data_IF_767160276003
#
_entry.id   IF_767160276003
#
_cell.length_a   1.000
_cell.length_b   1.000
_cell.length_c   1.000
_cell.angle_alpha   90.00
_cell.angle_beta   90.00
_cell.angle_gamma   90.00
#
_symmetry.space_group_name_H-M   'P 1'
#
loop_
_entity.id
_entity.type
_entity.pdbx_description
1 polymer ?
#
# COMPACT_ATOMS: atom_id res chain seq x y z
N UNK A 1 6.32 2.24 1.88
CA UNK A 1 5.37 3.43 1.40
C UNK A 1 5.40 3.97 0.36
N UNK A 2 6.66 4.30 -0.31
CA UNK A 2 7.16 4.61 -1.51
C UNK A 2 6.15 4.54 -2.65
N UNK A 3 5.80 3.47 -3.28
CA UNK A 3 5.05 2.88 -3.84
C UNK A 3 3.52 3.52 -3.67
N UNK A 4 3.44 3.63 -2.39
CA UNK A 4 2.06 4.35 -1.95
C UNK A 4 2.19 5.71 -1.87
N UNK A 5 2.99 6.45 -1.96
CA UNK A 5 3.30 7.79 -2.09
C UNK A 5 3.01 8.00 -3.59
N UNK A 6 3.84 7.40 -4.52
CA UNK A 6 3.40 7.67 -6.02
C UNK A 6 2.46 7.06 -6.42
N UNK A 7 1.48 5.87 -5.61
CA UNK A 7 -0.29 5.59 -6.20
C UNK A 7 -1.15 7.01 -5.71
N UNK A 8 -1.02 7.51 -4.62
CA UNK A 8 -1.48 8.82 -4.13
C UNK A 8 -1.25 10.00 -5.13
N UNK A 9 -0.20 10.83 -5.39
CA UNK A 9 0.20 11.13 -6.27
C UNK A 9 -0.36 11.05 -7.57
N UNK A 10 -0.29 9.56 -8.10
CA UNK A 10 -0.78 9.02 -9.59
C UNK A 10 -2.52 9.11 -9.62
N UNK A 11 -3.26 8.97 -8.51
CA UNK A 11 -4.79 9.17 -8.18
C UNK A 11 -4.97 10.58 -8.60
N UNK A 12 -3.98 11.79 -7.56
CA UNK A 12 -4.24 13.06 -7.91
C UNK A 12 -4.00 13.89 -9.19
N UNK A 13 -3.21 13.44 -10.09
CA UNK A 13 -2.29 13.73 -11.04
C UNK A 13 -3.85 13.16 -12.01
N UNK A 14 -4.38 12.16 -12.07
CA UNK A 14 -5.74 11.56 -12.34
C UNK A 14 -7.04 12.51 -12.96
N UNK A 15 -7.03 13.42 -11.53
CA UNK A 15 -7.84 14.21 -11.72
C UNK A 15 -7.88 15.74 -11.59
N UNK A 16 -6.54 16.50 -11.68
CA UNK A 16 -5.72 17.39 -12.40
C UNK A 16 -4.60 17.29 -12.56
N UNK A 17 -4.25 16.79 -14.11
CA UNK A 17 -3.06 17.04 -14.35
C UNK A 17 -2.71 18.21 -14.63
N UNK A 18 -2.70 19.55 -13.71
CA UNK A 18 -2.02 20.50 -13.82
C UNK A 18 -1.31 20.82 -12.66
N UNK A 19 -1.14 19.82 -11.44
CA UNK A 19 -0.35 19.38 -10.26
C UNK A 19 1.18 19.40 -10.54
N UNK A 20 2.14 20.04 -9.99
CA UNK A 20 3.45 20.30 -9.65
C UNK A 20 4.04 18.20 -9.94
N UNK A 21 5.19 18.09 -10.26
CA UNK A 21 5.69 17.11 -10.55
C UNK A 21 5.85 16.74 -9.19
N UNK A 22 6.07 14.95 -8.95
CA UNK A 22 5.95 14.07 -7.91
C UNK A 22 7.25 14.87 -7.11
N UNK A 23 8.48 14.91 -7.72
CA UNK A 23 9.69 16.05 -7.06
C UNK A 23 9.27 16.86 -6.19
N UNK A 24 8.64 18.18 -7.30
CA UNK A 24 8.35 19.33 -7.27
C UNK A 24 7.55 19.23 -5.44
N UNK A 25 6.69 18.53 -5.43
CA UNK A 25 5.84 18.27 -4.11
C UNK A 25 6.50 17.32 -2.60
N UNK A 26 7.41 16.85 -3.59
CA UNK A 26 7.88 15.43 -2.26
C UNK A 26 9.32 16.11 -1.44
N UNK A 27 9.78 17.05 -2.06
CA UNK A 27 10.78 17.90 -1.29
C UNK A 27 10.79 19.58 -1.26
N UNK A 28 10.94 19.68 0.51
CA UNK A 28 10.83 21.33 0.42
C UNK A 28 11.92 22.20 0.24
N UNK A 29 12.93 21.39 0.17
CA UNK A 29 14.43 22.15 -0.65
C UNK A 29 14.94 20.82 -1.55
N UNK A 30 14.65 20.66 -2.97
CA UNK A 30 15.35 19.77 -3.47
C UNK A 30 17.11 19.46 -3.51
N UNK A 31 17.86 20.71 -3.80
CA UNK A 31 19.23 20.60 -3.02
C UNK A 31 19.51 20.32 -2.07
N UNK A 32 18.96 20.31 -0.94
CA UNK A 32 19.28 19.63 0.50
C UNK A 32 18.79 18.32 0.47
N UNK A 33 17.95 18.17 -0.22
CA UNK A 33 17.13 16.81 -0.07
C UNK A 33 16.00 16.62 0.97
N UNK A 34 15.70 17.97 1.62
CA UNK A 34 14.82 18.10 2.38
C UNK A 34 13.33 17.31 2.28
N UNK A 35 13.20 16.40 2.23
CA UNK A 35 11.53 15.92 2.16
C UNK A 35 10.26 16.69 2.94
N UNK A 36 9.28 17.06 2.24
CA UNK A 36 8.44 17.21 2.82
C UNK A 36 7.07 16.65 3.34
N UNK A 37 7.12 16.96 4.88
CA UNK A 37 6.29 15.62 5.80
C UNK A 37 5.11 16.16 5.54
N UNK A 38 5.05 17.76 5.23
CA UNK A 38 3.22 18.63 5.33
C UNK A 38 2.76 17.73 4.21
N UNK A 39 3.44 17.30 3.13
CA UNK A 39 2.46 16.81 1.83
C UNK A 39 1.75 15.17 1.88
N UNK A 40 0.69 15.56 2.09
CA UNK A 40 -0.53 14.17 2.55
C UNK A 40 0.43 12.97 1.90
N UNK A 41 0.49 13.44 0.70
CA UNK A 41 1.35 11.86 0.31
C UNK A 41 2.71 11.27 0.57
N UNK A 42 3.56 12.05 1.63
CA UNK A 42 4.60 11.95 2.15
C UNK A 42 3.78 10.98 3.77
N UNK A 43 3.13 12.31 4.66
CA UNK A 43 3.00 12.10 5.92
C UNK A 43 2.25 10.81 5.95
N UNK A 44 1.03 10.28 5.00
CA UNK A 44 0.32 9.19 5.69
C UNK A 44 1.12 7.68 5.43
N UNK A 45 2.47 7.77 4.97
CA UNK A 45 3.22 6.81 4.40
C UNK A 45 4.25 6.53 5.96
N UNK A 46 4.18 7.52 6.90
CA UNK A 46 4.68 7.92 8.52
C UNK A 46 3.60 6.30 9.16
N UNK A 47 3.61 5.04 8.87
CA UNK A 47 2.75 4.45 10.07
C UNK A 47 3.13 4.09 11.38
N UNK A 48 4.12 4.43 11.34
CA UNK A 48 4.48 3.80 12.74
C UNK A 48 3.92 5.05 14.15
N UNK A 49 3.86 6.47 13.11
CA UNK A 49 3.48 7.71 13.99
C UNK A 49 1.63 7.64 14.21
N UNK A 50 1.29 7.19 12.69
CA UNK A 50 0.06 6.83 13.10
C UNK A 50 -0.54 5.83 13.75
N UNK A 51 0.28 4.71 14.14
CA UNK A 51 0.16 3.88 14.99
C UNK A 51 0.05 4.45 16.26
N UNK A 52 1.17 4.90 17.05
CA UNK A 52 1.17 5.68 17.99
C UNK A 52 0.05 6.05 18.72
N UNK A 53 -0.84 6.97 17.30
CA UNK A 53 -1.82 7.44 18.17
C UNK A 53 -3.07 6.64 18.46
N UNK A 54 -3.14 5.22 17.29
CA UNK A 54 -3.91 4.06 17.54
C UNK A 54 -4.08 3.70 18.97
N UNK A 55 -2.58 3.36 19.54
CA UNK A 55 -2.55 2.36 20.72
C UNK A 55 -2.77 3.12 21.59
N UNK A 56 -3.00 4.56 22.03
CA UNK A 56 -3.61 5.22 22.71
C UNK A 56 -4.84 4.99 23.52
N UNK A 57 -5.73 4.07 22.36
CA UNK A 57 -6.49 4.20 22.88
C UNK A 57 -7.25 2.86 22.53
N UNK A 58 -6.50 1.71 21.74
CA UNK A 58 -7.05 0.29 21.58
C UNK A 58 -5.48 -0.82 21.80
N UNK A 59 -5.59 -1.63 22.15
CA UNK A 59 -4.61 -2.60 22.33
C UNK A 59 -4.13 -2.81 20.90
N UNK A 60 -2.71 -3.43 20.92
CA UNK A 60 -2.29 -4.08 19.87
C UNK A 60 -2.74 -5.23 18.92
N UNK A 61 -3.47 -5.83 20.14
CA UNK A 61 -3.91 -7.52 19.91
C UNK A 61 -6.01 -7.28 18.81
N UNK A 62 -5.84 -5.85 18.70
CA UNK A 62 -7.27 -5.30 18.05
C UNK A 62 -6.79 -4.93 16.90
N UNK A 63 -5.56 -4.63 16.07
CA UNK A 63 -5.02 -4.41 14.97
C UNK A 63 -4.90 -5.73 14.12
N UNK A 64 -4.75 -5.90 12.50
CA UNK A 64 -4.48 -6.89 11.99
C UNK A 64 -3.61 -5.57 10.69
N UNK A 65 -2.49 -5.52 10.58
CA UNK A 65 -1.36 -5.45 9.22
C UNK A 65 -1.26 -6.74 7.97
N UNK A 66 -2.26 -6.03 7.59
CA UNK A 66 -2.53 -6.44 5.63
C UNK A 66 -0.57 -6.50 5.21
N UNK A 67 -0.26 -7.35 4.76
CA UNK A 67 0.54 -6.90 3.53
C UNK A 67 -0.14 -6.42 2.15
N UNK A 68 -0.12 -5.62 1.57
CA UNK A 68 -0.62 -5.21 -0.04
C UNK A 68 0.40 -5.50 -0.79
N UNK A 69 1.47 -5.74 -0.51
CA UNK A 69 2.50 -6.51 -2.19
C UNK A 69 1.86 -8.86 -1.59
N UNK A 70 2.07 -8.90 -0.49
CA UNK A 70 1.09 -10.30 -0.49
C UNK A 70 0.05 -10.16 -0.86
N UNK A 71 -1.02 -9.08 -0.46
CA UNK A 71 -2.29 -9.36 -0.92
C UNK A 71 -2.70 -9.53 -2.77
N UNK A 72 -1.63 -8.68 -3.30
CA UNK A 72 -1.37 -8.96 -4.75
C UNK A 72 -0.66 -10.15 -4.68
N UNK A 73 0.49 -10.76 -4.51
CA UNK A 73 1.10 -12.02 -5.05
C UNK A 73 0.47 -13.44 -4.47
N UNK A 74 -0.39 -13.39 -3.14
CA UNK A 74 -0.67 -14.44 -2.50
C UNK A 74 -2.04 -13.84 -1.74
N UNK A 75 -3.25 -13.48 -2.60
CA UNK A 75 -4.56 -13.07 -2.12
C UNK A 75 -5.15 -14.03 -0.91
N UNK A 76 -4.93 -15.30 -1.52
CA UNK A 76 -5.45 -16.14 -0.63
C UNK A 76 -4.96 -16.83 0.71
N UNK A 77 -3.51 -16.30 1.01
CA UNK A 77 -2.88 -16.34 2.30
C UNK A 77 -3.00 -15.18 3.12
N UNK A 78 -3.04 -13.97 2.37
CA UNK A 78 -3.49 -12.67 3.37
C UNK A 78 -5.32 -12.73 3.84
N UNK A 79 -5.90 -13.28 2.65
CA UNK A 79 -7.48 -13.62 3.29
C UNK A 79 -7.84 -14.42 4.01
N UNK A 80 -6.55 -15.86 4.46
CA UNK A 80 -6.38 -16.61 5.80
C UNK A 80 -6.03 -16.21 6.91
N UNK A 81 -4.68 -14.87 7.11
CA UNK A 81 -4.79 -14.33 8.15
C UNK A 81 -6.08 -13.32 8.45
N UNK A 82 -6.79 -12.71 7.54
CA UNK A 82 -7.91 -11.17 7.42
C UNK A 82 -8.63 -12.71 8.65
N UNK A 83 -9.42 -13.64 7.71
CA UNK A 83 -10.33 -14.66 8.57
C UNK A 83 -10.02 -15.05 9.90
N UNK A 84 -8.83 -15.64 10.36
CA UNK A 84 -8.65 -15.62 11.43
C UNK A 84 -8.98 -14.16 12.29
N UNK A 85 -7.74 -13.78 12.23
CA UNK A 85 -8.04 -12.22 12.95
C UNK A 85 -9.83 -12.14 13.11
N UNK A 86 -10.42 -12.15 12.41
CA UNK A 86 -11.77 -11.58 12.50
C UNK A 86 -12.78 -12.86 13.48
N UNK A 87 -11.89 -14.10 13.43
CA UNK A 87 -13.06 -15.33 14.29
C UNK A 87 -13.10 -15.63 13.20
N UNK A 88 -13.30 -15.75 12.31
CA UNK A 88 -14.04 -16.63 10.95
C UNK A 88 -13.45 -17.64 10.14
N UNK A 89 -14.75 -19.02 9.85
CA UNK A 89 -14.07 -20.00 8.90
C UNK A 89 -12.90 -19.51 7.66
N UNK A 90 -12.54 -20.42 7.87
CA UNK A 90 -11.34 -19.89 6.54
C UNK A 90 -12.01 -20.85 5.11
N UNK A 91 -13.25 -20.12 4.36
CA UNK A 91 -13.61 -20.19 2.64
C UNK A 91 -13.25 -19.89 1.95
N UNK A 92 -12.51 -18.35 2.00
CA UNK A 92 -12.06 -17.65 1.13
C UNK A 92 -10.56 -18.69 0.98
N UNK A 93 -10.43 -19.12 -0.22
CA UNK A 93 -9.39 -19.92 -0.81
C UNK A 93 -8.37 -19.11 -2.05
N UNK A 94 -7.57 -19.84 -2.49
CA UNK A 94 -6.85 -19.88 -3.91
C UNK A 94 -7.84 -20.07 -5.21
N UNK A 95 -9.09 -21.17 -4.89
CA UNK A 95 -10.22 -21.23 -6.21
C UNK A 95 -11.33 -20.11 -6.11
N UNK A 96 -11.04 -18.84 -5.21
CA UNK A 96 -12.09 -17.86 -5.41
C UNK A 96 -11.21 -16.56 -6.40
N UNK A 97 -10.08 -17.26 -6.80
CA UNK A 97 -8.95 -16.17 -7.83
C UNK A 97 -8.62 -16.44 -8.35
N UNK A 98 -8.04 -15.55 -9.62
CA UNK A 98 -7.34 -16.35 -10.73
C UNK A 98 -6.73 -14.69 -11.17
N UNK A 99 -5.39 -15.02 -11.85
CA UNK A 99 -4.54 -13.88 -12.35
C UNK A 99 -5.09 -13.32 -13.48
N UNK A 100 -5.02 -12.36 -13.82
CA UNK A 100 -5.65 -11.74 -14.91
C UNK A 100 -4.48 -11.13 -15.55
N UNK A 101 -3.49 -11.43 -16.21
CA UNK A 101 -2.27 -11.05 -16.92
C UNK A 101 -2.16 -9.99 -17.78
N UNK A 102 -3.41 -9.59 -18.48
CA UNK A 102 -3.24 -8.35 -19.15
C UNK A 102 -4.16 -7.15 -17.72
N UNK A 103 -4.60 -7.14 -17.36
CA UNK A 103 -4.52 -6.64 -15.78
C UNK A 103 -3.36 -6.22 -15.18
N UNK A 104 -2.49 -7.29 -14.58
CA UNK A 104 -1.21 -8.07 -13.75
C UNK A 104 -1.94 -7.93 -12.14
N UNK A 105 -3.49 -8.09 -12.48
CA UNK A 105 -3.18 -8.29 -10.93
C UNK A 105 -4.75 -9.33 -10.66
N UNK A 106 -4.70 -10.52 -9.52
CA UNK A 106 -5.79 -11.11 -8.98
C UNK A 106 -7.01 -10.41 -9.37
N UNK A 107 -7.82 -11.27 -9.72
CA UNK A 107 -9.34 -10.82 -9.79
C UNK A 107 -10.35 -12.32 -9.37
N UNK A 108 -11.47 -11.98 -8.98
CA UNK A 108 -12.41 -12.69 -8.37
C UNK A 108 -12.98 -13.71 -9.10
N UNK A 109 -12.62 -15.24 -8.98
CA UNK A 109 -13.26 -16.35 -9.53
C UNK A 109 -14.62 -16.06 -8.96
N UNK A 110 -15.65 -16.64 -9.56
CA UNK A 110 -16.92 -16.67 -8.84
C UNK A 110 -17.20 -17.94 -8.59
N UNK A 111 -17.78 -18.93 -7.29
CA UNK A 111 -18.90 -20.42 -8.29
C UNK A 111 -19.42 -21.13 -9.62
N UNK A 112 -18.65 -22.42 -9.98
CA UNK A 112 -19.45 -22.23 -11.53
C UNK A 112 -20.54 -22.45 -11.17
N UNK A 113 -21.58 -21.94 -12.33
CA UNK A 113 -22.99 -21.28 -12.61
C UNK A 113 -22.97 -20.04 -12.05
N UNK A 114 -22.56 -18.97 -11.67
CA UNK A 114 -22.45 -17.86 -11.52
C UNK A 114 -21.95 -16.87 -12.38
N UNK A 115 -22.38 -15.37 -12.59
CA UNK A 115 -21.86 -14.46 -13.54
C UNK A 115 -20.86 -14.38 -13.61
N UNK A 116 -20.19 -13.89 -14.57
CA UNK A 116 -18.83 -13.40 -15.24
C UNK A 116 -17.73 -12.65 -13.97
N UNK A 117 -16.27 -13.60 -14.41
CA UNK A 117 -15.41 -12.91 -13.44
C UNK A 117 -15.20 -11.48 -12.71
N UNK A 118 -15.25 -11.07 -12.53
CA UNK A 118 -15.01 -9.55 -11.94
C UNK A 118 -13.56 -9.47 -11.10
N UNK A 119 -12.49 -8.19 -12.30
CA UNK A 119 -11.64 -7.84 -11.79
C UNK A 119 -12.36 -6.11 -10.80
N UNK A 120 -10.86 -5.79 -10.22
CA UNK A 120 -11.35 -4.36 -10.12
C UNK A 120 -11.46 -3.48 -10.98
N UNK A 121 -12.24 -1.96 -10.87
CA UNK A 121 -12.12 -1.60 -12.01
C UNK A 121 -11.02 -0.54 -12.38
N UNK A 122 -10.66 0.63 -13.49
CA UNK A 122 -9.63 1.19 -13.93
C UNK A 122 -9.39 1.74 -12.97
N UNK A 123 -10.19 2.00 -12.13
CA UNK A 123 -9.69 2.92 -10.95
C UNK A 123 -8.03 2.51 -9.70
N UNK A 124 -7.84 1.16 -10.20
CA UNK A 124 -7.52 0.18 -9.28
C UNK A 124 -6.26 -0.38 -10.02
N UNK A 125 -4.67 0.10 -9.61
CA UNK A 125 -3.75 -0.43 -10.77
C UNK A 125 -3.48 0.25 -12.14
N UNK A 126 -3.78 1.68 -11.27
CA UNK A 126 -3.29 2.70 -12.36
C UNK A 126 -1.61 2.74 -12.60
N UNK A 127 -1.59 3.24 -13.96
CA UNK A 127 0.53 2.60 -14.27
C UNK A 127 0.78 4.32 -13.43
N UNK A 128 1.98 4.10 -13.24
CA UNK A 128 2.44 5.04 -11.83
C UNK A 128 3.16 5.60 -13.20
N UNK A 129 3.51 7.58 -13.34
CA UNK A 129 4.51 7.73 -14.02
C UNK A 129 6.19 7.45 -13.25
N UNK A 130 7.09 7.39 -14.35
CA UNK A 130 7.96 7.17 -14.00
C UNK A 130 8.95 8.43 -13.12
N UNK A 131 9.22 7.98 -11.94
CA UNK A 131 9.82 9.18 -11.32
C UNK A 131 11.63 8.92 -10.94
N UNK A 132 12.35 10.02 -10.53
CA UNK A 132 13.50 9.79 -10.45
C UNK A 132 13.92 8.95 -9.72
N UNK A 133 15.00 8.05 -10.09
CA UNK A 133 15.78 7.21 -9.31
C UNK A 133 16.11 7.50 -8.27
N UNK A 134 16.81 8.82 -7.51
CA UNK A 134 17.68 9.31 -6.72
C UNK A 134 16.54 9.87 -6.09
N UNK A 135 15.34 10.91 -6.07
CA UNK A 135 14.21 10.71 -5.35
C UNK A 135 13.61 9.50 -5.26
N UNK A 136 13.36 8.77 -5.67
CA UNK A 136 13.20 7.25 -5.04
C UNK A 136 13.51 6.37 -4.58
N UNK A 137 14.98 6.37 -3.98
CA UNK A 137 16.15 6.60 -2.99
C UNK A 137 16.31 7.08 -1.72
N UNK A 138 16.05 8.46 -2.26
CA UNK A 138 16.22 9.52 -1.22
C UNK A 138 14.69 9.43 -0.15
N UNK A 139 13.22 8.97 -0.59
CA UNK A 139 12.19 8.35 -0.29
C UNK A 139 12.26 7.39 0.62
N UNK A 140 13.35 6.37 -0.13
CA UNK A 140 13.34 5.06 1.16
C UNK A 140 14.08 5.35 1.97
N UNK A 141 15.38 5.94 1.84
CA UNK A 141 15.76 6.47 2.93
C UNK A 141 15.14 6.95 4.18
N UNK A 142 14.81 7.88 3.99
CA UNK A 142 13.53 8.98 4.47
C UNK A 142 12.37 7.94 5.42
N UNK A 143 12.13 6.87 4.76
CA UNK A 143 10.86 6.02 5.31
C UNK A 143 12.03 5.08 6.33
N UNK A 144 13.03 4.44 6.07
CA UNK A 144 13.48 3.38 6.45
C UNK A 144 13.92 3.67 8.21
N UNK A 145 14.00 4.66 8.92
CA UNK A 145 13.47 4.81 10.62
C UNK A 145 12.10 4.68 10.84
N UNK A 146 11.55 4.81 10.12
CA UNK A 146 10.19 4.91 10.07
C UNK A 146 9.08 3.06 10.14
N UNK A 147 9.29 2.71 8.98
CA UNK A 147 9.60 1.04 8.72
C UNK A 147 10.01 -0.11 9.95
N UNK A 148 11.36 0.59 9.96
CA UNK A 148 11.98 -0.27 11.35
C UNK A 148 11.49 -0.32 12.78
N UNK A 149 11.03 1.39 12.66
CA UNK A 149 9.97 1.31 14.21
C UNK A 149 8.77 0.78 14.06
N UNK A 150 7.89 0.61 12.57
CA UNK A 150 7.00 -0.54 12.45
C UNK A 150 6.67 -1.37 12.33
N UNK A 151 7.70 -2.12 12.16
CA UNK A 151 8.11 -3.74 12.33
C UNK A 151 8.17 -4.38 13.63
N UNK A 152 8.73 -3.33 14.19
CA UNK A 152 8.88 -3.27 15.63
C UNK A 152 7.97 -3.55 16.72
N UNK A 153 7.30 -2.27 16.19
CA UNK A 153 5.67 -1.84 16.86
C UNK A 153 4.71 -3.11 16.06
N UNK A 154 4.41 -3.99 15.30
CA UNK A 154 3.42 -4.80 14.94
C UNK A 154 4.48 -6.50 14.87
N UNK A 155 5.39 -6.37 15.11
CA UNK A 155 6.44 -7.94 15.66
C UNK A 155 6.16 -8.40 13.96
N UNK A 156 5.81 -7.72 12.52
CA UNK A 156 5.88 -7.99 11.11
C UNK A 156 6.75 -7.12 10.42
N UNK A 157 7.82 -8.12 9.85
CA UNK A 157 8.80 -7.23 8.60
C UNK A 157 7.58 -7.61 7.53
N UNK A 158 7.73 -6.43 6.83
CA UNK A 158 6.66 -6.12 5.58
C UNK A 158 8.00 -6.46 4.05
N UNK A 159 9.26 -6.13 4.62
CA UNK A 159 10.17 -6.40 3.45
C UNK A 159 10.11 -4.86 2.32
N UNK A 160 10.27 -4.12 3.20
CA UNK A 160 10.12 -2.55 2.18
C UNK A 160 11.56 -1.83 2.31
N UNK A 161 12.63 -2.67 2.87
CA UNK A 161 13.89 -2.08 3.75
C UNK A 161 15.11 -2.99 2.83
#
# INVERSE_FOLDING_TARGET
PVPRAISDYTQTLSKNAAIPSFQALAFKNVSTGLIDTSWSAVRIGIYAKHLDNWLQYFPLSKFLFVSGERLVSDPAGEMGRVQDFLGLKRVVTDKHFYFNETKGFPCLKKPEGSSKPRCLGKSKGRPHPKIDVQVVQRLREFYRPFNMKFYQMTGQDFGWD
#
